data_IF_341720798036
#
_entry.id   IF_341720798036
#
_cell.length_a   1.000
_cell.length_b   1.000
_cell.length_c   1.000
_cell.angle_alpha   90.00
_cell.angle_beta   90.00
_cell.angle_gamma   90.00
#
_symmetry.space_group_name_H-M   'P 1'
#
loop_
_entity.id
_entity.type
_entity.pdbx_description
1 polymer ?
#
# COMPACT_ATOMS: atom_id res chain seq x y z
N UNK A 1 -16.48 10.66 1.42
CA UNK A 1 -15.93 11.12 -0.14
C UNK A 1 -15.09 10.50 -1.17
N UNK A 2 -15.89 9.91 -2.07
CA UNK A 2 -15.29 9.05 -3.04
C UNK A 2 -15.12 9.54 -4.91
N UNK A 3 -13.97 8.85 -5.16
CA UNK A 3 -13.99 9.74 -6.48
C UNK A 3 -14.94 8.57 -7.22
N UNK A 4 -15.66 9.16 -8.35
CA UNK A 4 -16.09 8.27 -9.46
C UNK A 4 -15.62 8.11 -10.40
N UNK A 5 -14.65 9.48 -11.04
CA UNK A 5 -14.47 9.25 -12.37
C UNK A 5 -13.46 10.37 -12.54
N UNK A 6 -12.23 10.49 -13.58
CA UNK A 6 -11.38 11.21 -13.95
C UNK A 6 -10.80 11.05 -15.14
N UNK A 7 -11.44 12.24 -15.91
CA UNK A 7 -11.07 12.58 -16.94
C UNK A 7 -9.72 13.32 -17.54
N UNK A 8 -8.56 12.63 -18.36
CA UNK A 8 -7.66 13.43 -18.81
C UNK A 8 -7.71 13.80 -20.25
N UNK A 9 -7.81 14.99 -20.20
CA UNK A 9 -7.24 15.38 -21.59
C UNK A 9 -6.27 16.00 -22.17
N UNK A 10 -5.21 15.42 -22.56
CA UNK A 10 -3.70 16.01 -23.37
C UNK A 10 -2.80 15.75 -22.06
N UNK A 11 -2.77 14.73 -21.20
CA UNK A 11 -1.94 14.65 -19.64
C UNK A 11 -0.80 13.57 -19.99
N UNK A 12 0.15 13.66 -19.71
CA UNK A 12 1.54 12.88 -19.48
C UNK A 12 1.53 12.32 -21.55
N UNK A 13 0.96 11.02 -21.62
CA UNK A 13 1.08 10.02 -22.47
C UNK A 13 -0.29 10.28 -23.25
N UNK A 14 -1.24 10.76 -22.38
CA UNK A 14 -2.75 10.72 -22.57
C UNK A 14 -3.42 11.79 -23.63
N UNK A 15 -3.91 11.37 -24.97
CA UNK A 15 -4.67 12.78 -25.80
C UNK A 15 -6.02 12.33 -24.79
N UNK A 16 -6.73 11.38 -24.79
CA UNK A 16 -7.75 11.41 -23.89
C UNK A 16 -7.92 10.28 -23.27
N UNK A 17 -8.40 9.98 -22.01
CA UNK A 17 -8.51 8.72 -20.68
C UNK A 17 -9.42 8.93 -20.35
N UNK A 18 -10.87 8.59 -20.21
CA UNK A 18 -11.91 8.10 -18.97
C UNK A 18 -11.25 7.42 -18.06
N UNK A 19 -11.28 6.94 -16.64
CA UNK A 19 -11.65 6.29 -15.88
C UNK A 19 -12.71 6.54 -14.91
N UNK A 20 -13.76 5.51 -14.76
CA UNK A 20 -14.59 5.54 -13.84
C UNK A 20 -14.17 4.61 -13.11
N UNK A 21 -14.76 4.59 -11.43
CA UNK A 21 -14.17 4.07 -10.54
C UNK A 21 -15.68 3.32 -9.75
N UNK A 22 -15.85 2.16 -8.89
CA UNK A 22 -17.24 1.84 -8.43
C UNK A 22 -17.08 1.40 -7.17
N UNK A 23 -16.63 2.74 -5.84
CA UNK A 23 -16.47 2.65 -4.75
C UNK A 23 -17.24 1.60 -3.69
N UNK A 24 -18.49 1.67 -3.95
CA UNK A 24 -19.29 1.11 -3.53
C UNK A 24 -19.58 -0.51 -4.04
N UNK A 25 -19.36 -1.10 -4.74
CA UNK A 25 -19.40 -2.06 -5.54
C UNK A 25 -17.60 -2.93 -5.21
N UNK A 26 -17.03 -1.97 -5.54
CA UNK A 26 -15.40 -2.40 -5.27
C UNK A 26 -14.47 -1.53 -4.66
N UNK A 27 -14.39 -1.31 -3.55
CA UNK A 27 -13.32 -0.54 -2.97
C UNK A 27 -12.06 -0.06 -3.38
N UNK A 28 -11.88 -1.63 -3.76
CA UNK A 28 -10.36 -1.07 -3.93
C UNK A 28 -10.21 -1.37 -6.09
N UNK A 29 -9.91 -0.57 -6.33
CA UNK A 29 -9.34 -0.05 -7.74
C UNK A 29 -7.93 -0.66 -8.16
N UNK A 30 -7.41 -1.16 -8.67
CA UNK A 30 -5.64 -1.85 -9.37
C UNK A 30 -5.67 -1.52 -10.77
N UNK A 31 -4.80 -1.18 -10.98
CA UNK A 31 -4.56 -0.50 -12.50
C UNK A 31 -3.06 -1.44 -12.70
N UNK A 32 -3.26 -2.15 -13.39
CA UNK A 32 -2.35 -3.46 -13.76
C UNK A 32 -1.70 -2.38 -15.28
N UNK A 33 -0.15 -2.65 -15.48
CA UNK A 33 0.12 -2.75 -17.09
C UNK A 33 1.40 -2.89 -16.64
N UNK A 34 2.47 -2.77 -17.85
CA UNK A 34 3.83 -2.57 -18.35
C UNK A 34 4.75 -1.46 -17.53
N UNK A 35 5.64 -1.49 -17.58
CA UNK A 35 6.32 -0.52 -17.60
C UNK A 35 6.77 0.75 -18.71
N UNK A 36 6.64 1.79 -18.04
CA UNK A 36 6.28 3.16 -18.96
C UNK A 36 4.62 3.20 -19.38
N UNK A 37 3.88 2.21 -19.10
CA UNK A 37 2.66 2.82 -19.73
C UNK A 37 2.23 4.05 -19.15
N UNK A 38 2.23 4.74 -18.06
CA UNK A 38 1.86 6.02 -17.76
C UNK A 38 1.20 5.73 -16.55
N UNK A 39 1.09 4.38 -15.76
CA UNK A 39 0.06 4.11 -14.08
C UNK A 39 0.77 4.99 -13.42
N UNK A 40 2.00 5.69 -13.17
CA UNK A 40 2.08 6.74 -12.31
C UNK A 40 1.69 7.93 -12.67
N UNK A 41 1.68 8.15 -13.98
CA UNK A 41 0.98 9.86 -14.46
C UNK A 41 -0.31 9.61 -13.95
N UNK A 42 -1.18 8.67 -14.29
CA UNK A 42 -2.58 8.58 -13.58
C UNK A 42 -2.86 9.08 -12.07
N UNK A 43 -2.08 8.00 -11.32
CA UNK A 43 -2.18 8.52 -9.70
C UNK A 43 -2.03 9.54 -9.55
N UNK A 44 -0.80 10.19 -10.17
CA UNK A 44 -0.01 11.88 -9.90
C UNK A 44 -1.19 12.85 -10.18
N UNK A 45 -1.52 12.73 -11.23
CA UNK A 45 -2.88 13.67 -11.50
C UNK A 45 -4.09 13.59 -11.36
N UNK A 46 -4.48 12.02 -10.77
CA UNK A 46 -5.62 12.32 -9.49
C UNK A 46 -5.42 13.12 -8.57
N UNK A 47 -4.42 12.35 -7.85
CA UNK A 47 -3.79 13.20 -6.42
C UNK A 47 -3.46 14.74 -6.71
N UNK A 48 -2.89 15.56 -7.77
CA UNK A 48 -2.54 16.55 -8.03
C UNK A 48 -4.19 17.69 -7.89
N UNK A 49 -4.92 16.76 -8.49
CA UNK A 49 -6.77 17.05 -8.44
C UNK A 49 -6.76 17.43 -7.16
N UNK A 50 -6.70 16.10 -6.45
CA UNK A 50 -7.31 16.21 -5.00
C UNK A 50 -6.64 17.23 -3.90
N UNK A 51 -5.62 16.98 -4.75
CA UNK A 51 -4.79 18.62 -3.37
C UNK A 51 -5.79 20.01 -3.26
N UNK A 52 -6.63 20.17 -4.53
CA UNK A 52 -7.41 21.33 -4.34
C UNK A 52 -8.26 21.22 -3.45
N UNK A 53 -9.07 20.29 -2.86
CA UNK A 53 -9.52 19.99 -1.76
C UNK A 53 -8.97 20.46 -0.13
N UNK A 54 -8.01 20.19 -0.26
CA UNK A 54 -7.18 19.90 0.86
C UNK A 54 -6.36 21.69 1.72
N UNK A 55 -6.07 22.32 0.12
CA UNK A 55 -6.24 23.79 -0.14
C UNK A 55 -6.81 25.04 0.05
N UNK A 56 -7.91 24.47 -0.16
CA UNK A 56 -8.92 25.19 0.04
C UNK A 56 -10.11 24.73 1.42
N UNK A 57 -9.61 23.75 2.03
CA UNK A 57 -10.23 23.37 3.33
C UNK A 57 -9.77 23.83 3.83
N UNK A 58 -8.15 24.61 3.90
CA UNK A 58 -7.37 25.58 4.76
C UNK A 58 -7.75 26.70 4.37
N UNK A 59 -7.70 27.55 3.40
CA UNK A 59 -8.35 28.66 3.09
C UNK A 59 -9.11 28.79 1.32
N UNK A 60 -10.04 29.18 1.60
CA UNK A 60 -11.09 29.15 0.19
C UNK A 60 -10.11 29.65 -1.02
N UNK A 61 -8.90 30.39 -0.79
CA UNK A 61 -8.12 31.28 -1.64
C UNK A 61 -6.93 30.56 -2.00
N UNK A 62 -6.79 29.35 -1.18
CA UNK A 62 -5.64 28.93 -1.97
C UNK A 62 -5.58 28.04 -2.96
N UNK A 63 -4.68 28.04 -3.58
CA UNK A 63 -4.80 27.02 -4.79
C UNK A 63 -3.94 25.68 -4.56
N UNK A 64 -4.56 24.42 -5.13
CA UNK A 64 -4.10 23.21 -4.74
C UNK A 64 -2.46 23.01 -5.93
N UNK A 65 -2.36 22.07 -5.68
CA UNK A 65 -1.18 21.55 -6.96
C UNK A 65 -1.51 21.88 -8.59
N UNK A 66 -0.54 22.61 -9.41
CA UNK A 66 -1.41 22.65 -10.50
C UNK A 66 -0.81 21.94 -11.35
N UNK A 67 -1.05 21.40 -12.93
CA UNK A 67 -0.60 20.53 -13.70
C UNK A 67 0.79 21.34 -14.24
N UNK A 68 1.93 20.49 -14.21
CA UNK A 68 3.30 20.51 -14.20
C UNK A 68 3.37 21.43 -16.52
N UNK A 69 4.17 22.36 -16.35
CA UNK A 69 3.91 22.58 -18.42
C UNK A 69 4.76 21.05 -18.74
N UNK A 70 5.45 20.42 -18.27
CA UNK A 70 6.21 19.21 -18.93
C UNK A 70 5.34 17.87 -18.72
N UNK A 71 3.91 17.98 -17.96
CA UNK A 71 2.78 17.01 -18.10
C UNK A 71 2.00 17.17 -18.85
N UNK A 72 2.34 18.21 -20.14
CA UNK A 72 1.32 18.37 -21.23
C UNK A 72 1.78 17.74 -22.20
N UNK A 73 0.75 16.80 -22.62
CA UNK A 73 1.26 15.45 -23.99
C UNK A 73 2.31 16.57 -25.16
N UNK A 74 3.21 15.68 -25.98
CA UNK A 74 4.20 16.28 -26.28
C UNK A 74 3.37 17.08 -27.35
N UNK A 75 3.62 18.33 -27.98
CA UNK A 75 3.01 18.98 -29.35
C UNK A 75 1.48 18.98 -29.36
N UNK A 76 1.28 19.42 -27.42
CA UNK A 76 -0.20 19.82 -27.19
C UNK A 76 -0.27 21.51 -26.60
N UNK A 77 -0.98 21.96 -26.76
CA UNK A 77 -0.97 23.63 -26.35
C UNK A 77 -1.69 23.41 -24.83
N UNK A 78 -2.88 22.68 -24.51
CA UNK A 78 -3.40 22.36 -23.48
C UNK A 78 -3.45 21.05 -23.06
N UNK A 79 -3.65 21.19 -21.55
CA UNK A 79 -3.75 19.70 -20.84
C UNK A 79 -4.99 20.34 -20.15
N UNK A 80 -6.14 19.06 -19.53
CA UNK A 80 -7.41 19.26 -19.07
C UNK A 80 -7.32 18.07 -18.02
N UNK A 81 -7.68 17.97 -16.87
CA UNK A 81 -7.99 17.27 -15.33
C UNK A 81 -9.45 17.69 -15.51
N UNK A 82 -10.41 16.61 -15.40
CA UNK A 82 -11.55 16.53 -14.59
C UNK A 82 -11.91 15.43 -13.87
N UNK A 83 -12.66 16.01 -12.35
CA UNK A 83 -12.39 15.08 -11.86
C UNK A 83 -14.09 14.76 -11.32
N UNK A 84 -15.19 13.67 -10.64
CA UNK A 84 -15.91 13.91 -10.40
C UNK A 84 -16.28 13.00 -9.09
N UNK A 85 -16.57 13.39 -7.57
CA UNK A 85 -16.32 13.17 -6.84
C UNK A 85 -17.75 13.26 -6.46
N UNK A 86 -18.26 12.18 -5.37
CA UNK A 86 -19.37 11.84 -4.59
C UNK A 86 -19.25 12.01 -2.78
N UNK A 87 -20.20 12.70 -2.60
CA UNK A 87 -19.83 13.12 -0.75
C UNK A 87 -20.86 12.08 -0.29
N UNK A 88 -20.18 11.92 1.35
CA UNK A 88 -20.94 10.80 1.84
C UNK A 88 -22.49 11.38 1.94
N UNK A 89 -23.44 10.24 2.30
CA UNK A 89 -24.89 10.28 2.89
C UNK A 89 -24.65 11.14 3.97
N UNK A 90 -24.41 11.34 4.72
CA UNK A 90 -24.04 12.12 6.12
C UNK A 90 -23.95 13.24 5.96
N UNK A 91 -23.14 13.51 4.81
CA UNK A 91 -23.29 15.05 4.90
C UNK A 91 -24.54 16.26 4.49
N UNK A 92 -25.65 15.25 4.29
CA UNK A 92 -27.01 15.85 3.71
C UNK A 92 -27.90 15.80 5.00
N UNK A 93 -28.00 15.03 5.65
CA UNK A 93 -28.54 15.33 7.06
C UNK A 93 -28.72 16.31 7.79
N UNK A 94 -27.51 17.33 8.00
CA UNK A 94 -27.11 18.77 8.50
C UNK A 94 -28.06 19.87 7.37
N UNK A 95 -28.82 19.70 6.24
CA UNK A 95 -29.74 20.81 5.89
C UNK A 95 -30.96 19.92 6.21
N UNK A 96 -31.45 21.57 6.76
CA UNK A 96 -32.91 21.28 7.31
C UNK A 96 -33.15 21.94 5.65
N UNK A 97 -34.50 20.85 5.70
CA UNK A 97 -34.76 20.37 4.07
C UNK A 97 -36.00 22.17 4.09
N UNK A 98 -35.34 23.17 3.21
CA UNK A 98 -35.70 24.31 3.18
C UNK A 98 -36.71 23.66 1.74
N UNK A 99 -37.95 23.62 1.53
CA UNK A 99 -38.44 22.87 0.51
C UNK A 99 -38.76 23.69 -0.87
N UNK A 100 -37.90 24.11 -1.34
CA UNK A 100 -37.72 24.87 -2.77
C UNK A 100 -36.57 25.15 -3.22
N UNK A 101 -35.61 24.30 -3.29
CA UNK A 101 -34.52 23.92 -4.19
C UNK A 101 -34.71 22.74 -4.87
N UNK A 102 -34.77 22.98 -6.09
CA UNK A 102 -34.37 21.85 -7.19
C UNK A 102 -33.79 20.95 -7.23
N UNK A 103 -34.24 19.42 -7.66
CA UNK A 103 -33.53 18.18 -6.89
C UNK A 103 -32.48 18.19 -7.95
N UNK A 104 -31.03 19.29 -7.78
CA UNK A 104 -30.51 18.71 -8.48
C UNK A 104 -29.38 17.54 -7.66
N UNK A 105 -28.66 16.53 -7.82
CA UNK A 105 -27.98 15.60 -7.21
C UNK A 105 -26.99 16.26 -6.53
N UNK A 106 -27.41 16.69 -4.97
CA UNK A 106 -26.30 17.03 -4.46
C UNK A 106 -25.18 16.54 -3.94
N UNK A 107 -25.36 15.10 -4.02
CA UNK A 107 -24.38 14.26 -3.75
C UNK A 107 -22.81 14.15 -4.71
N UNK A 108 -22.86 14.70 -6.01
CA UNK A 108 -21.82 14.99 -6.72
C UNK A 108 -21.05 16.00 -6.69
N UNK A 109 -20.01 16.16 -7.07
CA UNK A 109 -19.07 17.19 -7.07
C UNK A 109 -18.14 17.29 -7.96
N UNK A 110 -17.95 18.34 -9.19
CA UNK A 110 -17.07 18.19 -10.01
C UNK A 110 -15.84 19.16 -10.31
N UNK A 111 -15.12 19.18 -10.47
CA UNK A 111 -14.11 20.44 -10.60
C UNK A 111 -13.28 19.93 -11.69
N UNK A 112 -13.02 21.53 -12.74
CA UNK A 112 -11.48 21.40 -13.49
C UNK A 112 -10.26 21.83 -13.48
N UNK A 113 -9.65 21.22 -13.62
CA UNK A 113 -7.95 22.19 -14.24
C UNK A 113 -7.82 22.42 -15.22
N UNK A 114 -7.23 23.37 -15.99
CA UNK A 114 -6.34 23.51 -16.91
C UNK A 114 -5.22 24.30 -16.58
N UNK A 115 -4.61 23.57 -18.02
CA UNK A 115 -3.38 24.33 -18.48
C UNK A 115 -2.70 24.38 -19.50
N UNK A 116 -2.85 25.98 -20.17
CA UNK A 116 -2.71 26.57 -21.44
C UNK A 116 -1.58 27.27 -21.63
N UNK A 117 -0.80 26.60 -22.81
CA UNK A 117 0.49 27.48 -23.35
C UNK A 117 0.00 28.95 -23.75
N UNK A 118 0.58 30.09 -23.23
CA UNK A 118 0.13 31.59 -23.92
C UNK A 118 1.54 31.31 -25.25
N UNK A 119 1.72 32.69 -25.54
CA UNK A 119 2.23 32.49 -27.03
C UNK A 119 3.81 32.91 -26.86
N UNK A 120 4.50 32.66 -25.63
CA UNK A 120 5.43 32.74 -25.37
C UNK A 120 5.75 31.41 -24.93
N UNK A 121 5.19 30.58 -24.75
CA UNK A 121 5.59 29.19 -24.24
C UNK A 121 5.06 28.71 -22.64
N UNK A 122 4.71 29.71 -22.26
CA UNK A 122 4.53 29.52 -20.43
C UNK A 122 2.93 29.15 -20.12
N UNK A 123 3.48 28.12 -19.37
CA UNK A 123 1.95 27.41 -19.18
C UNK A 123 0.97 28.29 -18.18
N UNK A 124 -0.39 28.74 -18.59
CA UNK A 124 -1.28 29.27 -17.78
C UNK A 124 -2.13 28.57 -16.96
N UNK A 125 -2.38 28.24 -15.62
CA UNK A 125 -2.98 27.40 -15.14
C UNK A 125 -4.71 28.38 -15.17
N UNK A 126 -5.60 27.27 -14.93
CA UNK A 126 -7.07 27.52 -15.13
C UNK A 126 -7.75 26.77 -14.54
N UNK A 127 -8.44 27.25 -13.19
CA UNK A 127 -9.57 26.25 -12.77
C UNK A 127 -10.68 26.32 -12.88
N UNK A 128 -11.78 25.73 -12.30
CA UNK A 128 -13.59 25.53 -12.76
C UNK A 128 -13.37 24.99 -11.45
N UNK A 129 -13.71 25.96 -10.03
CA UNK A 129 -14.07 25.13 -8.71
C UNK A 129 -15.29 25.54 -8.04
N UNK A 130 -16.01 25.59 -8.72
CA UNK A 130 -17.60 26.42 -8.34
C UNK A 130 -18.27 25.29 -6.52
N UNK A 131 -18.09 24.33 -7.61
CA UNK A 131 -18.99 23.10 -6.67
C UNK A 131 -18.00 22.38 -5.88
N UNK A 132 -16.48 22.84 -5.85
CA UNK A 132 -15.33 22.26 -4.66
C UNK A 132 -15.44 23.27 -3.52
N UNK A 133 -15.75 24.60 -3.74
CA UNK A 133 -15.94 25.47 -2.87
C UNK A 133 -17.40 25.44 -1.89
N UNK A 134 -18.27 24.85 -3.10
CA UNK A 134 -19.14 24.49 -1.86
C UNK A 134 -19.10 23.74 -1.14
N UNK A 135 -18.53 22.41 -1.77
CA UNK A 135 -18.25 21.25 -1.32
C UNK A 135 -17.60 21.53 0.22
N UNK A 136 -16.09 22.17 0.42
CA UNK A 136 -15.79 22.77 1.24
C UNK A 136 -16.06 23.48 2.87
N UNK A 137 -17.13 24.30 2.05
CA UNK A 137 -17.86 25.32 2.41
C UNK A 137 -19.03 24.09 3.69
N UNK A 138 -19.65 23.03 3.01
CA UNK A 138 -20.55 22.06 3.86
C UNK A 138 -19.75 21.30 4.51
N UNK A 139 -18.80 20.68 4.35
CA UNK A 139 -17.42 20.29 5.57
C UNK A 139 -17.84 20.89 6.42
N UNK A 140 -17.03 22.20 6.35
CA UNK A 140 -16.77 23.15 7.38
C UNK A 140 -17.98 23.55 8.16
N UNK A 141 -19.49 23.72 7.43
CA UNK A 141 -20.55 23.70 8.21
C UNK A 141 -21.08 22.75 9.20
N UNK A 142 -20.58 21.05 8.41
CA UNK A 142 -20.95 20.39 9.23
C UNK A 142 -20.25 20.06 10.27
N UNK A 143 -18.98 20.03 10.49
CA UNK A 143 -17.90 20.04 11.06
C UNK A 143 -18.18 21.00 12.33
N UNK A 144 -18.69 21.77 12.39
CA UNK A 144 -19.20 23.04 13.28
C UNK A 144 -20.26 22.33 14.28
N UNK A 145 -21.11 21.96 13.58
CA UNK A 145 -22.46 21.38 14.53
C UNK A 145 -22.62 19.47 14.37
N UNK A 146 -21.24 18.83 14.14
CA UNK A 146 -21.16 17.68 14.62
C UNK A 146 -19.81 17.43 14.75
N UNK A 147 -18.79 17.51 15.58
CA UNK A 147 -17.56 16.82 16.11
C UNK A 147 -17.27 15.58 15.56
N UNK A 148 -18.49 14.77 15.63
CA UNK A 148 -18.31 13.53 15.58
C UNK A 148 -17.77 12.95 13.86
N UNK A 149 -18.38 14.32 13.29
CA UNK A 149 -18.23 13.90 11.14
C UNK A 149 -16.46 14.30 11.32
N UNK A 150 -15.94 12.91 10.80
CA UNK A 150 -14.52 12.93 10.33
C UNK A 150 -14.32 13.26 8.84
N UNK A 151 -13.29 14.04 8.31
CA UNK A 151 -12.80 14.39 6.95
C UNK A 151 -12.32 13.42 6.31
N UNK A 152 -12.54 13.58 5.32
CA UNK A 152 -11.93 12.85 3.85
C UNK A 152 -10.53 13.00 3.90
N UNK A 153 -10.15 11.41 4.01
CA UNK A 153 -8.63 11.40 4.22
C UNK A 153 -8.18 11.83 2.14
N UNK A 154 -7.27 12.08 2.31
CA UNK A 154 -6.81 12.16 0.60
C UNK A 154 -5.26 12.06 1.18
N UNK A 155 -4.77 10.51 0.72
CA UNK A 155 -3.17 10.43 0.14
C UNK A 155 -3.00 9.70 -0.85
N UNK A 156 -1.55 10.16 -1.22
CA UNK A 156 -0.60 9.72 -2.61
C UNK A 156 0.75 9.28 -1.66
N UNK A 157 0.93 7.76 -1.83
CA UNK A 157 2.28 7.24 -1.79
C UNK A 157 2.81 6.99 -2.93
N UNK A 158 3.90 7.94 -3.53
CA UNK A 158 4.68 7.09 -5.07
C UNK A 158 5.19 6.06 -4.74
N UNK A 159 6.11 5.19 -6.38
CA UNK A 159 6.93 4.42 -5.92
C UNK A 159 7.76 4.29 -4.77
N UNK A 160 8.98 5.77 -5.50
CA UNK A 160 10.31 6.04 -4.53
C UNK A 160 9.82 6.36 -2.95
N UNK A 161 9.66 5.24 -1.98
CA UNK A 161 9.39 5.50 -0.64
C UNK A 161 10.59 4.91 -0.08
N UNK A 162 10.27 5.79 0.95
CA UNK A 162 12.00 5.05 2.24
C UNK A 162 12.07 6.07 3.37
N UNK A 163 12.43 5.12 4.52
CA UNK A 163 12.67 6.03 5.70
C UNK A 163 14.12 6.20 5.87
N UNK A 164 14.51 7.64 5.60
CA UNK A 164 16.05 8.23 5.60
C UNK A 164 16.96 8.50 7.30
N UNK A 165 15.89 8.71 7.86
CA UNK A 165 16.43 8.90 9.30
C UNK A 165 14.98 9.12 10.20
N UNK A 166 14.86 8.46 11.55
CA UNK A 166 13.94 8.68 12.13
C UNK A 166 14.14 9.45 12.78
N UNK A 167 13.69 10.79 13.44
CA UNK A 167 14.37 11.76 14.50
C UNK A 167 12.87 11.72 15.32
N UNK A 168 13.61 11.04 16.77
CA UNK A 168 12.27 11.22 18.03
C UNK A 168 12.71 12.40 19.26
N UNK A 169 13.78 12.58 18.68
CA UNK A 169 14.22 13.78 20.05
C UNK A 169 13.01 15.04 19.34
N UNK A 170 12.96 15.52 18.30
CA UNK A 170 11.42 16.49 17.78
C UNK A 170 10.50 16.18 18.91
N UNK A 171 10.60 17.11 20.16
CA UNK A 171 9.27 17.15 20.53
C UNK A 171 8.33 18.57 20.62
N UNK A 172 7.26 18.25 20.78
CA UNK A 172 6.45 19.51 21.07
C UNK A 172 6.35 20.52 19.25
N UNK A 173 6.63 19.64 18.53
CA UNK A 173 6.30 19.85 16.90
C UNK A 173 4.79 20.56 16.48
N UNK A 174 5.11 22.38 16.46
CA UNK A 174 3.56 23.36 16.58
C UNK A 174 2.79 22.40 15.16
N UNK A 175 1.47 22.32 15.45
CA UNK A 175 0.62 21.82 14.64
C UNK A 175 0.72 20.46 14.24
N UNK A 176 1.85 19.48 14.48
CA UNK A 176 1.53 17.87 14.53
C UNK A 176 0.46 17.40 14.84
N UNK A 177 -0.35 17.26 15.96
CA UNK A 177 -1.88 17.02 16.48
C UNK A 177 -2.65 18.08 15.98
N UNK A 178 -2.96 18.80 14.75
CA UNK A 178 -3.95 19.47 14.24
C UNK A 178 -4.61 18.86 13.18
N UNK A 179 -5.86 18.78 13.03
CA UNK A 179 -6.21 18.19 11.53
C UNK A 179 -6.03 18.31 10.73
N UNK A 180 -5.54 19.77 10.39
CA UNK A 180 -5.07 20.33 9.02
C UNK A 180 -3.52 19.44 8.44
N UNK A 181 -2.83 19.06 9.55
CA UNK A 181 -1.62 18.21 9.27
C UNK A 181 -1.69 16.92 8.78
N UNK A 182 -2.54 16.11 8.46
CA UNK A 182 -3.06 15.05 7.92
C UNK A 182 -3.13 15.29 6.43
N UNK A 183 -3.31 16.51 5.79
CA UNK A 183 -2.86 17.19 4.47
C UNK A 183 -1.99 18.27 4.15
N UNK A 184 -1.12 17.25 4.95
CA UNK A 184 0.41 17.78 4.49
C UNK A 184 0.97 17.09 2.95
N UNK A 185 1.38 17.97 2.21
CA UNK A 185 1.40 17.77 0.51
C UNK A 185 2.34 16.53 1.12
N UNK A 186 2.19 15.73 -0.27
CA UNK A 186 3.26 14.57 -0.38
C UNK A 186 4.25 15.07 -0.86
N UNK A 187 5.24 14.71 -1.22
CA UNK A 187 6.19 15.27 -2.19
C UNK A 187 5.81 14.40 -3.62
N UNK A 188 5.51 14.75 -5.04
CA UNK A 188 4.98 14.10 -6.02
C UNK A 188 6.16 12.89 -6.60
N UNK A 189 7.54 13.43 -6.67
CA UNK A 189 9.03 11.90 -6.81
C UNK A 189 9.21 11.26 -5.81
N UNK A 190 8.84 11.48 -4.15
CA UNK A 190 9.34 10.73 -3.48
C UNK A 190 8.74 11.14 -2.54
N UNK A 191 8.63 10.15 -1.32
CA UNK A 191 7.82 10.22 0.00
C UNK A 191 8.46 9.78 1.20
N UNK A 192 8.59 10.55 2.36
CA UNK A 192 9.64 10.06 3.60
C UNK A 192 8.40 9.97 4.28
N UNK A 193 8.81 9.66 5.82
CA UNK A 193 7.43 9.64 6.54
C UNK A 193 8.02 10.13 8.17
N UNK A 194 8.97 11.46 7.72
CA UNK A 194 9.34 12.11 9.52
C UNK A 194 8.31 12.17 10.02
N UNK A 195 6.95 13.05 9.38
CA UNK A 195 5.74 13.46 9.92
C UNK A 195 5.08 11.86 11.05
N UNK A 196 5.18 11.11 10.46
CA UNK A 196 4.51 9.96 11.09
C UNK A 196 5.27 9.85 12.16
N UNK A 197 6.25 9.56 12.34
CA UNK A 197 7.80 9.48 13.18
C UNK A 197 7.23 10.77 14.31
N UNK A 198 7.55 11.78 14.17
CA UNK A 198 6.77 13.44 15.08
C UNK A 198 5.63 12.68 15.79
N UNK A 199 4.92 12.49 14.69
CA UNK A 199 3.40 12.28 15.85
C UNK A 199 3.23 10.84 16.10
N UNK A 200 3.79 9.54 15.59
CA UNK A 200 4.60 8.70 16.98
C UNK A 200 5.05 8.67 18.37
N UNK A 201 5.76 9.88 18.17
CA UNK A 201 6.19 10.49 19.65
C UNK A 201 5.77 11.63 20.18
N UNK A 202 4.97 12.00 19.52
CA UNK A 202 3.81 13.01 20.27
C UNK A 202 2.46 12.29 21.02
N UNK A 203 2.04 11.21 20.20
CA UNK A 203 1.08 10.60 20.38
C UNK A 203 1.17 9.73 21.82
N UNK A 204 2.21 9.26 21.61
CA UNK A 204 3.16 7.99 22.59
C UNK A 204 3.20 9.04 23.88
N UNK A 205 3.56 10.01 23.81
CA UNK A 205 4.14 10.61 24.96
C UNK A 205 2.78 11.60 26.03
N UNK A 206 1.47 11.82 24.98
CA UNK A 206 0.11 12.28 25.18
C UNK A 206 -0.26 11.06 26.03
N UNK A 207 -0.24 10.00 25.35
CA UNK A 207 -1.40 8.40 25.96
C UNK A 207 -0.56 7.96 27.22
N UNK A 208 0.66 7.78 27.16
CA UNK A 208 1.38 7.67 28.27
C UNK A 208 1.44 8.45 29.45
N UNK A 209 1.32 9.66 29.51
CA UNK A 209 1.24 10.74 30.15
C UNK A 209 -0.35 10.55 30.86
N UNK A 210 -1.47 10.60 30.16
CA UNK A 210 -2.51 10.25 30.66
C UNK A 210 -2.54 9.11 31.14
N UNK A 211 -2.28 7.85 30.79
CA UNK A 211 -2.11 6.20 31.50
C UNK A 211 -2.04 6.67 32.64
N UNK A 212 -0.66 7.17 32.78
CA UNK A 212 0.24 7.48 33.94
C UNK A 212 -0.65 8.18 35.23
N UNK A 213 -1.51 9.38 34.87
CA UNK A 213 -2.29 10.33 35.73
C UNK A 213 -3.19 9.09 35.80
N UNK A 214 -4.21 8.97 34.94
CA UNK A 214 -5.44 7.68 35.68
C UNK A 214 -4.97 6.89 36.46
N UNK A 215 -3.48 6.01 36.17
CA UNK A 215 -3.28 5.15 37.21
C UNK A 215 -3.00 5.56 38.53
N UNK A 216 -2.09 6.86 38.66
CA UNK A 216 -1.90 7.92 40.11
C UNK A 216 -3.32 7.85 40.70
N UNK A 217 -4.64 8.49 39.70
CA UNK A 217 -5.70 8.77 40.11
C UNK A 217 -6.50 7.38 41.02
N UNK A 218 -5.63 6.55 40.24
CA UNK A 218 -6.47 5.25 41.02
C UNK A 218 -5.56 5.00 42.43
N UNK A 219 -4.96 5.12 42.22
CA UNK A 219 -3.60 4.76 43.33
C UNK A 219 -3.71 5.90 44.89
N UNK A 220 -4.29 6.87 44.38
CA UNK A 220 -4.12 7.90 45.93
C UNK A 220 -2.73 8.03 46.06
N UNK A 221 -2.95 8.87 47.02
CA UNK A 221 -1.52 9.40 47.56
C UNK A 221 -0.98 8.40 48.88
N UNK A 222 -1.86 6.83 49.28
CA UNK A 222 -1.80 6.00 50.39
C UNK A 222 -1.30 4.64 49.93
N UNK A 223 -0.06 4.46 49.35
CA UNK A 223 0.50 3.43 48.73
C UNK A 223 1.00 2.14 50.23
N UNK A 224 -0.27 1.88 50.70
CA UNK A 224 -0.14 0.71 51.85
C UNK A 224 0.17 -0.58 51.20
N UNK A 225 1.05 -1.41 51.14
CA UNK A 225 1.05 -2.78 50.47
C UNK A 225 -0.25 -3.87 51.06
N UNK A 226 -0.97 -3.72 51.65
CA UNK A 226 -1.95 -4.15 52.14
C UNK A 226 -2.78 -4.71 51.17
N UNK A 227 -3.52 -3.43 50.24
CA UNK A 227 -4.73 -3.17 49.39
C UNK A 227 -3.77 -3.43 47.63
N UNK A 228 -3.34 -4.27 47.48
CA UNK A 228 -2.68 -4.68 45.86
C UNK A 228 -4.27 -5.22 45.41
N UNK A 229 -5.08 -6.10 45.83
CA UNK A 229 -5.97 -6.86 45.31
C UNK A 229 -7.12 -5.94 45.23
N UNK A 230 -7.60 -4.97 45.88
CA UNK A 230 -8.68 -4.37 46.13
C UNK A 230 -8.54 -3.15 44.51
N UNK A 231 -7.42 -2.59 45.17
CA UNK A 231 -7.03 -1.48 43.74
C UNK A 231 -6.78 -2.22 42.14
N UNK A 232 -6.32 -3.71 42.21
CA UNK A 232 -6.41 -4.19 40.79
C UNK A 232 -7.95 -3.93 40.33
N UNK A 233 -8.68 -4.25 41.67
CA UNK A 233 -10.12 -4.72 41.29
C UNK A 233 -11.00 -3.49 40.99
N UNK A 234 -10.72 -2.48 41.33
CA UNK A 234 -10.93 -0.67 41.03
C UNK A 234 -10.78 -0.54 39.72
N UNK A 235 -9.51 -1.19 39.23
CA UNK A 235 -8.90 -0.87 38.13
C UNK A 235 -9.33 -1.70 36.89
N UNK A 236 -10.12 -2.77 37.43
CA UNK A 236 -10.50 -3.54 36.16
C UNK A 236 -12.10 -2.81 36.28
N UNK A 237 -12.87 -2.62 37.29
CA UNK A 237 -13.69 -2.02 37.78
C UNK A 237 -14.14 -0.72 36.82
N UNK A 238 -13.26 0.18 36.40
CA UNK A 238 -13.18 1.64 35.68
C UNK A 238 -12.72 0.95 34.53
N UNK A 239 -11.90 0.22 34.27
CA UNK A 239 -11.29 -0.70 32.87
C UNK A 239 -12.90 -1.03 32.13
N UNK A 240 -13.81 -1.14 33.15
CA UNK A 240 -14.91 -1.79 32.64
C UNK A 240 -16.14 -1.55 32.35
N UNK A 241 -16.47 -0.50 32.79
CA UNK A 241 -17.17 1.31 33.64
C UNK A 241 -16.68 2.12 32.49
N UNK A 242 -15.81 2.50 31.97
CA UNK A 242 -14.89 3.53 31.47
C UNK A 242 -14.12 3.33 30.74
N UNK A 243 -14.07 2.77 29.66
CA UNK A 243 -12.91 2.22 28.76
C UNK A 243 -12.71 3.34 28.05
N UNK A 244 -13.79 4.49 27.85
CA UNK A 244 -13.36 5.26 27.04
C UNK A 244 -12.15 6.49 27.29
N UNK A 245 -11.80 6.21 28.98
CA UNK A 245 -10.60 7.39 29.72
C UNK A 245 -9.72 6.64 29.78
N UNK A 246 -9.55 5.06 29.68
CA UNK A 246 -8.18 4.86 29.90
C UNK A 246 -7.38 4.28 27.90
N UNK A 247 -8.53 4.30 27.22
CA UNK A 247 -8.74 4.59 25.58
C UNK A 247 -7.29 5.61 25.37
N UNK A 248 -6.04 4.76 24.84
CA UNK A 248 -5.20 5.16 23.49
C UNK A 248 -5.47 4.93 22.13
N UNK A 249 -6.40 5.79 21.91
CA UNK A 249 -6.99 5.47 20.81
C UNK A 249 -6.17 5.43 19.47
N UNK A 250 -5.17 6.55 19.31
CA UNK A 250 -4.39 6.70 18.29
C UNK A 250 -3.46 5.63 18.29
N UNK A 251 -3.02 5.26 19.41
CA UNK A 251 -1.51 3.83 19.22
C UNK A 251 -2.57 2.86 19.06
N UNK A 252 -3.69 2.27 19.74
CA UNK A 252 -4.76 1.43 19.52
C UNK A 252 -4.64 0.89 18.09
N UNK A 253 -5.51 1.79 17.52
CA UNK A 253 -5.85 2.07 15.67
C UNK A 253 -4.75 2.06 15.07
N UNK A 254 -3.08 2.62 15.31
CA UNK A 254 -2.18 2.56 14.54
C UNK A 254 -1.56 0.80 14.91
N UNK A 255 -1.59 0.35 16.31
CA UNK A 255 -1.02 -0.55 16.25
C UNK A 255 -2.41 -1.92 15.80
N UNK A 256 -3.25 -1.81 16.01
CA UNK A 256 -4.24 -2.47 14.65
C UNK A 256 -4.38 -2.81 13.50
N UNK A 257 -4.31 -1.78 13.16
CA UNK A 257 -3.97 -1.76 11.82
C UNK A 257 -2.76 -2.18 11.00
N UNK A 258 -1.62 -1.66 11.96
CA UNK A 258 -0.42 -2.45 11.72
C UNK A 258 -0.52 -4.09 11.92
N UNK A 259 -0.76 -4.68 12.61
CA UNK A 259 -1.38 -5.80 13.17
C UNK A 259 -1.68 -6.74 12.08
N UNK A 260 -3.05 -5.74 11.25
CA UNK A 260 -3.79 -6.48 10.13
C UNK A 260 -2.96 -6.47 8.97
N UNK A 261 -2.65 -5.76 8.53
CA UNK A 261 -1.40 -5.50 7.42
C UNK A 261 -0.03 -6.48 7.59
N UNK A 262 0.55 -6.48 8.73
CA UNK A 262 1.45 -7.30 8.78
C UNK A 262 1.19 -8.28 10.50
N UNK A 263 0.32 -9.79 10.34
CA UNK A 263 0.45 -10.13 11.56
C UNK A 263 1.77 -10.65 12.23
N UNK A 264 2.82 -10.95 11.67
CA UNK A 264 4.30 -11.08 11.86
C UNK A 264 4.62 -9.93 12.70
N UNK A 265 4.08 -8.66 12.83
CA UNK A 265 4.58 -7.17 14.01
C UNK A 265 3.68 -7.56 15.11
N UNK A 266 4.33 -7.51 16.26
CA UNK A 266 2.98 -7.90 17.60
C UNK A 266 3.00 -6.70 17.81
N UNK A 267 4.36 -5.70 17.65
CA UNK A 267 4.24 -4.80 18.80
C UNK A 267 5.11 -3.52 17.88
N UNK A 268 4.79 -2.09 18.35
CA UNK A 268 5.61 -1.26 17.96
C UNK A 268 5.69 -0.32 19.36
N UNK A 269 6.29 0.53 19.55
CA UNK A 269 6.76 1.53 20.66
C UNK A 269 7.78 2.26 21.27
N UNK A 270 7.96 3.14 21.79
CA UNK A 270 8.99 4.13 21.60
C UNK A 270 9.60 3.79 23.31
N UNK A 271 10.97 3.21 23.21
CA UNK A 271 11.91 2.45 24.50
C UNK A 271 12.46 4.19 24.89
N UNK A 272 12.89 5.02 26.32
CA UNK A 272 13.22 5.65 26.48
C UNK A 272 14.60 5.43 27.22
N UNK A 273 14.61 4.27 28.16
CA UNK A 273 15.76 3.85 28.31
C UNK A 273 16.43 2.59 28.35
N UNK A 274 17.54 2.38 27.88
CA UNK A 274 18.40 3.09 28.31
C UNK A 274 18.79 4.49 27.15
N UNK A 275 18.23 4.12 25.90
CA UNK A 275 18.55 5.16 24.92
C UNK A 275 16.90 5.11 24.44
N UNK A 276 16.73 6.50 23.32
CA UNK A 276 15.61 7.14 23.34
C UNK A 276 15.65 5.97 21.40
N UNK A 277 14.72 5.05 21.60
CA UNK A 277 14.76 4.78 20.15
C UNK A 277 13.03 3.67 19.95
N UNK A 278 13.04 3.98 18.22
CA UNK A 278 11.43 2.90 18.43
C UNK A 278 11.95 1.53 18.45
N UNK A 279 11.26 0.77 19.00
CA UNK A 279 11.06 -0.45 19.26
C UNK A 279 10.24 -1.48 18.81
N UNK A 280 10.63 -3.00 17.76
CA UNK A 280 9.37 -3.50 17.45
C UNK A 280 9.21 -4.78 18.10
N UNK A 281 8.49 -5.35 18.15
CA UNK A 281 8.21 -7.34 18.34
C UNK A 281 8.02 -7.44 16.80
N UNK A 282 8.63 -8.35 15.87
CA UNK A 282 8.95 -8.88 15.00
C UNK A 282 8.73 -10.43 15.26
N UNK A 283 7.91 -11.44 14.44
CA UNK A 283 8.24 -12.44 14.70
C UNK A 283 9.25 -13.39 16.00
N UNK A 284 8.16 -12.57 17.50
CA UNK A 284 8.64 -12.90 18.46
C UNK A 284 9.89 -12.35 19.01
N UNK A 285 10.60 -11.83 18.16
CA UNK A 285 11.81 -10.97 18.44
C UNK A 285 11.66 -9.76 18.75
N UNK A 286 12.24 -8.94 19.84
CA UNK A 286 12.15 -7.64 20.20
C UNK A 286 13.33 -7.15 19.62
N UNK A 287 13.36 -6.33 18.70
CA UNK A 287 14.39 -5.45 18.22
C UNK A 287 14.50 -4.08 18.17
N UNK A 288 15.47 -3.02 17.55
CA UNK A 288 15.29 -1.62 17.61
C UNK A 288 14.44 -1.65 15.97
N UNK A 289 13.75 -0.29 15.36
CA UNK A 289 13.17 -0.69 14.26
C UNK A 289 14.03 -0.45 13.42
N UNK A 290 15.27 -0.07 13.55
CA UNK A 290 16.41 -0.01 12.31
C UNK A 290 16.84 -0.63 11.73
N UNK A 291 16.78 -2.18 12.29
CA UNK A 291 17.20 -3.43 11.96
C UNK A 291 16.59 -4.19 10.78
N UNK A 292 15.40 -3.37 11.02
CA UNK A 292 14.12 -4.65 9.76
C UNK A 292 14.64 -4.00 8.77
N UNK A 293 14.34 -4.80 7.88
CA UNK A 293 14.75 -4.91 6.33
C UNK A 293 14.34 -3.10 5.50
N UNK A 294 14.95 -2.69 4.92
CA UNK A 294 13.98 -1.52 3.64
C UNK A 294 12.82 -1.78 3.51
N UNK A 295 12.18 -2.53 2.97
CA UNK A 295 10.85 -2.87 2.68
C UNK A 295 9.56 -2.58 3.88
N UNK A 296 10.46 -3.77 4.92
CA UNK A 296 9.51 -3.67 6.20
C UNK A 296 9.53 -2.20 6.83
N UNK A 297 10.57 -1.46 6.87
CA UNK A 297 10.71 -0.33 7.44
C UNK A 297 9.51 0.78 5.99
N UNK A 298 9.52 0.59 5.09
CA UNK A 298 8.88 1.31 4.02
C UNK A 298 7.22 1.16 4.27
N UNK A 299 7.50 0.01 4.49
CA UNK A 299 5.79 -0.47 5.00
C UNK A 299 4.71 -0.04 5.88
N UNK A 300 5.64 -0.47 7.19
CA UNK A 300 5.11 0.05 8.36
C UNK A 300 5.19 1.54 8.35
N UNK A 301 5.96 2.29 8.02
CA UNK A 301 5.68 3.94 7.78
C UNK A 301 4.85 4.36 7.03
N UNK A 302 4.20 3.88 5.90
CA UNK A 302 3.66 3.93 4.91
C UNK A 302 1.85 3.63 6.26
N UNK A 303 1.67 2.07 6.49
CA UNK A 303 0.51 1.91 7.01
C UNK A 303 0.54 3.07 8.59
N UNK A 304 1.72 3.48 9.24
CA UNK A 304 1.69 4.25 9.86
C UNK A 304 1.57 5.92 9.56
N UNK A 305 1.70 6.04 8.48
CA UNK A 305 1.06 7.41 8.17
C UNK A 305 -0.22 7.61 7.41
N UNK A 306 -0.85 6.29 6.85
CA UNK A 306 -2.58 6.39 7.00
C UNK A 306 -3.00 6.52 8.11
N UNK A 307 -2.36 5.57 9.33
CA UNK A 307 -2.92 5.61 10.51
C UNK A 307 -3.12 7.14 11.09
N UNK A 308 -2.11 7.63 11.10
CA UNK A 308 -1.37 9.11 11.32
C UNK A 308 -2.82 9.69 10.95
N UNK A 309 -2.63 9.98 9.69
CA UNK A 309 -4.20 11.06 8.62
C UNK A 309 -5.14 10.90 9.31
N UNK A 310 -5.66 9.15 9.71
CA UNK A 310 -7.26 8.77 9.55
C UNK A 310 -7.65 9.92 11.02
N UNK A 311 -6.01 9.26 12.20
CA UNK A 311 -6.77 9.55 13.83
C UNK A 311 -6.67 11.25 13.99
N UNK A 312 -5.53 12.17 12.77
CA UNK A 312 -5.83 13.70 12.94
C UNK A 312 -6.99 13.80 12.18
N UNK A 313 -7.83 13.24 11.09
CA UNK A 313 -8.74 13.77 10.84
C UNK A 313 -10.21 13.06 11.55
N UNK A 314 -10.15 11.92 12.50
CA UNK A 314 -10.87 11.88 13.42
C UNK A 314 -11.18 12.01 14.93
N UNK A 315 -10.20 12.97 15.14
CA UNK A 315 -10.30 12.93 16.62
C UNK A 315 -10.97 12.89 17.82
N UNK A 316 -12.38 12.58 17.50
CA UNK A 316 -13.29 12.44 17.91
C UNK A 316 -14.13 10.84 17.88
N UNK A 317 -13.13 10.28 17.08
CA UNK A 317 -13.86 8.94 16.53
C UNK A 317 -13.09 8.00 17.44
N UNK A 318 -13.87 6.40 17.80
CA UNK A 318 -13.04 5.61 19.13
C UNK A 318 -12.44 4.74 18.07
N UNK A 319 -12.60 4.76 16.30
CA UNK A 319 -12.62 3.16 15.68
C UNK A 319 -11.38 4.13 14.12
N UNK A 320 -10.82 5.18 14.40
CA UNK A 320 -10.92 6.28 13.13
C UNK A 320 -9.97 5.57 12.14
N UNK A 321 -9.13 4.45 11.94
CA UNK A 321 -8.76 3.62 10.92
C UNK A 321 -10.24 2.18 10.26
N UNK A 322 -11.24 2.16 11.26
CA UNK A 322 -12.50 1.39 10.84
C UNK A 322 -13.32 2.32 10.18
N UNK A 323 -13.10 3.72 10.65
CA UNK A 323 -14.51 4.84 10.59
C UNK A 323 -14.20 5.72 9.31
N UNK A 324 -12.85 5.90 9.40
CA UNK A 324 -12.76 6.79 8.43
C UNK A 324 -12.69 6.52 6.88
N UNK A 325 -13.37 8.08 6.29
CA UNK A 325 -13.40 7.64 4.82
C UNK A 325 -12.12 8.72 4.23
N UNK A 326 -12.36 8.15 2.63
CA UNK A 326 -11.54 9.19 1.60
C UNK A 326 -10.95 8.42 1.13
N UNK A 327 -9.70 8.65 -0.21
CA UNK A 327 -9.07 8.33 -0.91
C UNK A 327 -7.98 8.09 -0.85
N UNK A 328 -7.26 7.04 -0.96
CA UNK A 328 -5.85 6.55 -1.55
C UNK A 328 -5.26 5.86 -2.17
N UNK A 329 -4.33 6.63 -2.53
CA UNK A 329 -3.71 6.38 -3.87
C UNK A 329 -2.38 5.48 -3.59
N UNK A 330 -1.99 4.44 -4.06
CA UNK A 330 -0.79 3.90 -3.89
C UNK A 330 -0.26 3.73 -5.20
N UNK A 331 1.24 4.37 -5.46
CA UNK A 331 1.66 3.94 -7.12
C UNK A 331 2.96 2.76 -6.69
N UNK A 332 2.92 1.76 -7.32
CA UNK A 332 3.29 0.67 -7.64
C UNK A 332 3.47 -0.20 -6.29
N UNK A 333 2.40 -0.38 -5.96
CA UNK A 333 2.16 -0.85 -4.54
C UNK A 333 3.04 -2.64 -4.33
N UNK A 334 3.49 -2.90 -5.44
CA UNK A 334 4.17 -4.42 -5.47
C UNK A 334 5.57 -3.86 -4.94
N UNK A 335 6.02 -3.01 -5.14
CA UNK A 335 7.06 -2.24 -5.26
C UNK A 335 8.10 -3.05 -3.99
N UNK A 336 8.55 -3.48 -3.80
CA UNK A 336 9.54 -3.93 -2.60
C UNK A 336 9.45 -4.90 -2.22
N UNK A 337 7.98 -5.69 -2.22
CA UNK A 337 6.96 -6.81 -1.56
C UNK A 337 7.73 -7.83 -2.20
N UNK A 338 7.48 -9.20 -1.50
CA UNK A 338 8.37 -10.77 -1.66
C UNK A 338 6.59 -11.09 -2.66
N UNK A 339 6.23 -12.39 -3.55
CA UNK A 339 5.32 -12.64 -3.83
C UNK A 339 3.80 -13.01 -2.32
N UNK A 340 4.13 -13.33 -1.94
CA UNK A 340 3.24 -13.53 -0.72
C UNK A 340 2.16 -12.23 -0.28
N UNK A 341 3.48 -11.01 0.40
CA UNK A 341 3.15 -10.44 0.44
C UNK A 341 2.14 -9.76 -0.58
N UNK A 342 3.04 -9.85 -1.72
CA UNK A 342 2.29 -9.30 -2.92
C UNK A 342 0.74 -9.60 -3.23
N UNK A 343 0.35 -10.39 -2.84
CA UNK A 343 -1.15 -11.52 -3.08
C UNK A 343 -1.91 -10.85 -1.94
N UNK A 344 -1.67 -10.55 -0.71
CA UNK A 344 -2.09 -10.06 0.11
C UNK A 344 -2.76 -9.03 0.80
N UNK A 345 -1.59 -8.39 0.39
CA UNK A 345 -1.57 -6.54 0.78
C UNK A 345 -2.25 -5.56 0.60
N UNK A 346 -3.32 -5.96 -0.93
CA UNK A 346 -4.79 -5.27 -0.62
C UNK A 346 -5.86 -5.17 -0.15
N UNK A 347 -5.59 -6.81 0.20
CA UNK A 347 -6.61 -7.62 0.79
C UNK A 347 -6.30 -7.15 2.25
N UNK A 348 -5.36 -6.84 2.62
CA UNK A 348 -5.49 -6.32 4.56
C UNK A 348 -5.22 -5.11 4.62
N UNK A 349 -5.24 -4.02 3.70
CA UNK A 349 -5.02 -2.84 3.62
C UNK A 349 -6.43 -2.41 4.10
N UNK A 350 -7.23 -3.11 3.01
CA UNK A 350 -8.91 -2.83 2.82
C UNK A 350 -9.42 -3.36 4.37
N UNK A 351 -8.74 -4.50 4.90
CA UNK A 351 -9.23 -5.20 6.14
C UNK A 351 -9.01 -4.08 7.48
N UNK A 352 -7.82 -3.60 7.34
CA UNK A 352 -7.26 -2.32 8.52
C UNK A 352 -8.45 -0.58 7.70
N UNK A 353 -8.28 -0.46 6.80
CA UNK A 353 -9.13 0.33 6.76
C UNK A 353 -10.36 0.38 5.30
N UNK A 354 -11.32 -0.03 6.01
CA UNK A 354 -12.35 -0.65 5.33
C UNK A 354 -13.31 0.51 4.31
N UNK A 355 -13.00 1.76 5.36
CA UNK A 355 -14.21 2.54 4.26
C UNK A 355 -13.22 3.54 3.01
N UNK A 356 -11.97 3.31 3.30
CA UNK A 356 -11.07 3.91 2.12
C UNK A 356 -11.23 3.38 1.09
N UNK A 357 -11.86 4.48 0.13
CA UNK A 357 -11.16 3.81 -1.45
C UNK A 357 -9.86 3.94 -1.82
N UNK A 358 -9.43 2.81 -2.11
CA UNK A 358 -8.31 2.36 -2.17
C UNK A 358 -8.00 2.50 -3.94
N UNK A 359 -7.01 3.02 -4.82
CA UNK A 359 -6.86 3.36 -5.73
C UNK A 359 -4.92 3.24 -5.95
N UNK A 360 -4.76 2.01 -6.57
CA UNK A 360 -3.46 1.18 -6.68
C UNK A 360 -2.91 1.00 -7.74
N UNK A 361 -1.38 0.99 -8.04
CA UNK A 361 -0.70 0.34 -9.62
C UNK A 361 -0.27 -0.65 -9.28
N UNK A 362 0.51 -1.52 -9.92
CA UNK A 362 1.33 -2.60 -9.92
C UNK A 362 1.83 -2.97 -11.11
N UNK A 363 2.28 -4.12 -11.31
CA UNK A 363 3.03 -4.61 -12.74
C UNK A 363 3.17 -6.19 -12.81
N UNK A 364 2.64 -7.18 -11.05
CA UNK A 364 2.80 -8.16 -10.73
C UNK A 364 1.63 -8.89 -10.87
N UNK A 365 1.31 -10.14 -11.76
CA UNK A 365 -0.04 -10.63 -11.73
C UNK A 365 -0.77 -11.14 -10.06
N UNK A 366 0.59 -11.11 -9.51
CA UNK A 366 0.22 -12.03 -8.01
C UNK A 366 -0.72 -11.41 -7.16
N UNK A 367 -0.58 -9.43 -7.25
CA UNK A 367 -1.48 -8.94 -7.00
C UNK A 367 -3.26 -8.67 -7.35
N UNK A 368 -3.31 -10.27 -8.14
CA UNK A 368 -4.79 -10.30 -8.72
C UNK A 368 -5.24 -11.54 -8.17
N UNK A 369 -4.55 -12.20 -6.94
CA UNK A 369 -5.13 -13.29 -6.24
C UNK A 369 -6.33 -13.56 -5.90
N UNK A 370 -6.77 -12.05 -5.34
CA UNK A 370 -7.92 -11.41 -5.14
C UNK A 370 -8.88 -11.06 -5.48
N UNK A 371 -8.98 -11.18 -7.23
CA UNK A 371 -9.68 -9.87 -7.61
C UNK A 371 -10.71 -9.97 -7.88
N UNK A 372 -11.66 -10.71 -7.50
CA UNK A 372 -12.90 -10.65 -7.36
C UNK A 372 -13.68 -9.71 -6.44
N UNK A 373 -12.59 -9.01 -5.70
CA UNK A 373 -13.18 -7.99 -4.61
C UNK A 373 -12.90 -6.40 -5.33
N UNK A 374 -11.76 -6.43 -6.62
CA UNK A 374 -11.30 -5.36 -6.75
C UNK A 374 -11.77 -5.34 -8.30
N UNK A 375 -11.74 -4.09 -8.26
CA UNK A 375 -11.78 -2.98 -9.79
C UNK A 375 -10.52 -3.66 -10.43
N UNK A 376 -10.27 -4.37 -11.52
CA UNK A 376 -8.74 -4.79 -12.17
C UNK A 376 -9.17 -3.92 -13.39
N UNK A 377 -8.13 -2.90 -13.55
CA UNK A 377 -8.25 -2.33 -15.02
C UNK A 377 -6.34 -2.77 -15.25
N UNK A 378 -6.81 -3.03 -16.74
CA UNK A 378 -5.29 -2.74 -17.67
C UNK A 378 -5.21 -1.42 -18.43
N UNK A 379 -3.74 -1.73 -18.46
CA UNK A 379 -3.24 -0.01 -19.00
C UNK A 379 -2.11 -0.58 -19.91
N UNK A 380 -2.67 -0.80 -21.52
CA UNK A 380 -1.54 -0.25 -22.20
C UNK A 380 -1.53 0.56 -23.26
N UNK A 381 -1.02 0.31 -24.64
CA UNK A 381 -0.84 1.48 -25.09
C UNK A 381 -1.88 1.60 -26.31
N UNK A 382 -3.34 0.49 -25.75
CA UNK A 382 -4.65 0.79 -26.58
C UNK A 382 -5.69 1.37 -25.78
N UNK A 383 -5.08 1.73 -24.80
CA UNK A 383 -6.03 2.46 -23.76
C UNK A 383 -6.30 1.77 -22.24
N UNK A 384 -7.28 2.63 -21.77
CA UNK A 384 -7.45 1.71 -19.83
C UNK A 384 -9.26 0.67 -20.49
N UNK A 385 -8.59 -0.53 -20.39
CA UNK A 385 -10.03 -1.56 -20.17
C UNK A 385 -9.80 -2.28 -18.97
N UNK A 386 -11.10 -3.27 -18.67
CA UNK A 386 -11.01 -3.67 -17.17
C UNK A 386 -11.02 -5.32 -17.95
N UNK A 387 -9.71 -5.97 -17.01
CA UNK A 387 -9.70 -7.37 -17.02
C UNK A 387 -10.51 -8.05 -16.53
N UNK A 388 -11.34 -9.09 -17.57
CA UNK A 388 -12.50 -9.83 -17.34
C UNK A 388 -11.69 -11.21 -17.30
N UNK A 389 -11.88 -11.44 -15.84
CA UNK A 389 -10.82 -12.41 -14.59
C UNK A 389 -11.48 -14.01 -15.12
N UNK A 390 -12.94 -13.98 -15.42
CA UNK A 390 -13.28 -15.42 -15.90
C UNK A 390 -13.00 -15.68 -17.07
N UNK A 391 -12.88 -14.74 -18.16
CA UNK A 391 -11.88 -15.10 -19.31
C UNK A 391 -10.98 -15.32 -19.38
N UNK A 392 -9.77 -14.69 -18.67
CA UNK A 392 -8.45 -15.35 -17.93
C UNK A 392 -8.42 -16.35 -17.92
N UNK A 393 -8.82 -17.03 -16.80
CA UNK A 393 -9.12 -18.28 -16.28
C UNK A 393 -9.48 -19.43 -17.15
N UNK A 394 -10.31 -19.51 -18.46
CA UNK A 394 -10.57 -20.06 -19.09
C UNK A 394 -9.55 -20.18 -20.13
N UNK A 395 -8.79 -18.90 -19.93
CA UNK A 395 -7.58 -18.99 -21.15
C UNK A 395 -6.46 -19.53 -20.68
N UNK A 396 -6.22 -19.42 -19.45
CA UNK A 396 -5.27 -20.45 -18.78
C UNK A 396 -5.28 -22.10 -18.62
N UNK A 397 -6.11 -22.44 -18.12
CA UNK A 397 -6.80 -23.54 -18.07
C UNK A 397 -7.11 -24.27 -19.44
N UNK A 398 -7.04 -23.61 -20.32
CA UNK A 398 -7.00 -24.18 -21.98
C UNK A 398 -5.69 -24.36 -22.41
N UNK A 399 -4.90 -22.95 -22.36
CA UNK A 399 -3.11 -23.62 -22.10
C UNK A 399 -2.91 -24.73 -21.63
N UNK A 400 -2.94 -24.66 -20.08
CA UNK A 400 -2.44 -25.97 -19.16
C UNK A 400 -3.22 -26.93 -19.79
N UNK A 401 -4.38 -27.18 -20.22
CA UNK A 401 -4.92 -28.31 -21.23
C UNK A 401 -3.62 -28.92 -22.20
N UNK A 402 -3.25 -27.76 -23.30
CA UNK A 402 -2.52 -27.61 -24.34
C UNK A 402 -1.11 -28.34 -24.10
N UNK A 403 -0.41 -27.58 -23.09
CA UNK A 403 0.67 -27.85 -22.78
C UNK A 403 0.59 -29.04 -22.12
N UNK A 404 -0.49 -29.64 -21.38
CA UNK A 404 -0.67 -31.20 -21.26
C UNK A 404 -0.61 -32.11 -22.18
N UNK A 405 -1.17 -31.92 -22.88
CA UNK A 405 -1.68 -32.53 -24.26
C UNK A 405 -0.37 -33.17 -24.96
N UNK A 406 0.48 -31.53 -25.09
CA UNK A 406 1.98 -31.69 -25.59
C UNK A 406 2.83 -32.49 -24.79
N UNK A 407 2.89 -32.38 -23.77
CA UNK A 407 3.44 -33.75 -22.95
C UNK A 407 3.45 -35.24 -22.99
N UNK A 408 1.62 -35.27 -23.21
CA UNK A 408 1.88 -36.30 -23.34
C UNK A 408 2.18 -36.75 -24.81
N UNK A 409 1.84 -36.20 -25.88
CA UNK A 409 2.40 -36.27 -27.50
C UNK A 409 3.91 -36.64 -27.55
N UNK A 410 4.93 -35.81 -26.67
CA UNK A 410 6.23 -35.78 -26.62
C UNK A 410 6.57 -36.98 -26.02
N UNK A 411 5.79 -37.27 -24.73
CA UNK A 411 6.52 -38.80 -24.35
C UNK A 411 6.09 -39.74 -24.83
N UNK A 412 5.23 -39.71 -25.90
CA UNK A 412 4.96 -40.94 -27.20
C UNK A 412 5.39 -40.54 -28.34
N UNK A 413 6.73 -39.82 -28.78
CA UNK A 413 7.61 -39.65 -29.27
C UNK A 413 8.97 -40.29 -28.60
N UNK A 414 9.17 -39.82 -27.50
CA UNK A 414 10.43 -39.90 -26.46
C UNK A 414 10.84 -41.33 -26.52
N UNK A 415 9.47 -42.44 -26.39
CA UNK A 415 8.99 -43.48 -26.46
C UNK A 415 9.42 -44.41 -27.82
N UNK A 416 9.29 -43.76 -29.08
CA UNK A 416 10.13 -44.07 -30.21
C UNK A 416 11.03 -44.09 -30.53
N UNK A 417 11.57 -42.98 -29.96
CA UNK A 417 13.51 -42.75 -30.72
C UNK A 417 13.86 -43.27 -29.52
N UNK A 418 13.50 -43.89 -28.35
CA UNK A 418 14.41 -44.65 -27.31
C UNK A 418 14.42 -46.43 -28.38
N UNK A 419 14.35 -46.53 -29.23
CA UNK A 419 15.46 -47.73 -29.78
C UNK A 419 16.42 -47.49 -30.64
N UNK A 420 17.30 -47.04 -29.30
CA UNK A 420 19.37 -46.45 -29.93
C UNK A 420 19.36 -48.00 -29.30
N UNK A 421 20.13 -49.09 -30.13
CA UNK A 421 20.61 -50.16 -29.17
C UNK A 421 21.77 -49.59 -27.68
N UNK A 422 20.92 -50.51 -27.02
CA UNK A 422 21.95 -50.66 -25.52
C UNK A 422 23.54 -50.57 -25.82
N UNK A 423 23.99 -49.48 -25.38
CA UNK A 423 26.12 -50.08 -25.36
C UNK A 423 26.29 -50.59 -24.01
N UNK A 424 25.26 -51.43 -23.29
CA UNK A 424 25.50 -52.27 -22.16
C UNK A 424 26.02 -53.57 -22.38
N UNK A 425 25.75 -53.92 -23.97
CA UNK A 425 26.20 -55.33 -24.22
C UNK A 425 27.55 -55.37 -24.13
N UNK A 426 28.24 -54.35 -25.07
CA UNK A 426 29.52 -54.62 -25.20
C UNK A 426 30.68 -54.44 -24.00
N UNK A 427 30.10 -54.22 -23.09
CA UNK A 427 31.03 -53.98 -21.40
C UNK A 427 30.40 -55.53 -20.66
N UNK A 428 29.64 -55.90 -20.95
CA UNK A 428 29.27 -57.45 -20.39
C UNK A 428 29.82 -58.05 -20.99
N UNK A 429 29.95 -58.22 -22.53
CA UNK A 429 30.43 -59.26 -23.38
C UNK A 429 32.06 -59.25 -23.36
N UNK A 430 32.56 -58.33 -23.15
CA UNK A 430 34.79 -57.94 -22.95
C UNK A 430 34.06 -58.30 -21.48
N UNK A 431 33.57 -58.77 -19.88
CA UNK A 431 33.73 -58.91 -18.73
C UNK A 431 33.48 -60.79 -18.89
N UNK A 432 32.71 -60.79 -19.41
CA UNK A 432 32.39 -62.32 -19.89
C UNK A 432 33.64 -63.01 -20.93
N UNK A 433 34.15 -62.27 -21.70
CA UNK A 433 35.46 -62.53 -22.52
C UNK A 433 36.77 -62.43 -21.79
N UNK A 434 36.86 -61.70 -20.77
CA UNK A 434 38.10 -61.76 -19.61
C UNK A 434 37.97 -62.88 -18.64
N UNK A 435 36.69 -63.60 -18.07
CA UNK A 435 36.29 -64.17 -17.77
C UNK A 435 36.66 -65.88 -18.44
N UNK A 436 37.00 -65.53 -19.09
CA UNK A 436 36.58 -67.37 -20.19
C UNK A 436 38.30 -67.35 -20.69
N UNK A 437 39.23 -66.04 -20.53
CA UNK A 437 40.44 -66.46 -20.51
C UNK A 437 41.86 -67.20 -19.44
N UNK A 438 42.47 -67.99 -20.13
CA UNK A 438 42.82 -69.30 -19.62
C UNK A 438 44.29 -68.12 -18.48
N UNK A 439 44.92 -69.03 -17.19
CA UNK A 439 45.74 -68.50 -16.22
C UNK A 439 46.86 -67.41 -16.95
N UNK A 440 47.53 -67.97 -18.01
CA UNK A 440 48.32 -67.67 -18.90
C UNK A 440 47.98 -66.19 -19.88
N UNK A 441 46.95 -66.36 -19.75
CA UNK A 441 46.50 -64.93 -20.67
C UNK A 441 46.02 -63.95 -19.74
N UNK A 442 45.61 -64.51 -18.67
CA UNK A 442 45.56 -63.25 -17.61
C UNK A 442 46.42 -62.72 -16.94
N UNK A 443 47.75 -63.80 -17.07
CA UNK A 443 48.93 -62.94 -16.55
C UNK A 443 49.74 -61.65 -17.51
N UNK A 444 49.26 -62.39 -19.08
CA UNK A 444 49.88 -61.18 -19.90
C UNK A 444 49.31 -60.08 -19.83
N UNK A 445 47.69 -59.95 -19.66
CA UNK A 445 46.52 -58.60 -19.64
C UNK A 445 47.21 -57.93 -18.09
N UNK A 446 47.01 -58.86 -17.16
CA UNK A 446 47.77 -57.86 -16.04
C UNK A 446 49.35 -56.83 -16.17
N UNK A 447 50.08 -58.08 -16.78
CA UNK A 447 51.32 -57.54 -16.92
C UNK A 447 51.31 -56.23 -17.79
N UNK A 448 50.61 -56.31 -19.16
CA UNK A 448 50.27 -55.24 -19.91
C UNK A 448 49.56 -53.78 -19.22
N UNK A 449 48.42 -54.26 -18.10
CA UNK A 449 47.87 -53.05 -17.72
C UNK A 449 49.07 -52.27 -16.60
N UNK A 450 49.99 -53.04 -16.06
CA UNK A 450 51.18 -52.33 -15.00
C UNK A 450 51.89 -52.14 -15.55
N UNK A 451 52.43 -51.95 -17.07
CA UNK A 451 53.62 -51.07 -17.67
C UNK A 451 53.26 -49.47 -17.58
N UNK A 452 51.84 -49.27 -17.36
CA UNK A 452 51.53 -47.77 -16.72
C UNK A 452 51.49 -47.14 -15.91
N UNK A 453 51.63 -47.92 -14.72
CA UNK A 453 51.86 -47.16 -13.44
C UNK A 453 53.59 -47.14 -12.82
N UNK A 454 53.89 -46.63 -13.38
CA UNK A 454 55.91 -46.16 -12.79
C UNK A 454 55.27 -44.26 -13.23
N UNK A 455 55.98 -43.69 -11.60
CA UNK A 455 55.22 -42.59 -11.92
C UNK A 455 56.87 -41.73 -12.32
N UNK A 456 56.60 -41.07 -13.30
CA UNK A 456 57.75 -40.06 -13.84
C UNK A 456 57.80 -38.64 -12.31
N UNK A 457 59.11 -39.41 -11.95
CA UNK A 457 59.43 -37.93 -10.96
C UNK A 457 59.87 -37.29 -11.60
N UNK A 458 59.57 -35.77 -11.92
CA UNK A 458 59.95 -34.91 -12.88
C UNK A 458 61.35 -34.17 -11.98
N UNK A 459 62.66 -33.84 -12.64
CA UNK A 459 63.54 -33.61 -11.92
C UNK A 459 63.96 -32.08 -12.75
N UNK A 460 64.04 -31.02 -11.52
CA UNK A 460 64.10 -29.95 -11.54
C UNK A 460 64.31 -28.81 -12.98
#
# INVERSE_FOLDING_TARGET
MQLESVLFKHIGMFRDLKLDFYPEQQPITLILGDQATGKSTILKNIYQSLTWFSARYKDIRTAGVVIADQDILLNRLQAKIQMHVRMSSELNVALPESSTAQTADTQTCMWKLYKTFNAQGVGISQVETQQLDQLVTLYQKTNQQDPLLGLPLIAYYPAERFVQDINLQSKNTPGTLQEIAAYDLTAIPYTTFARFFEWLREISDVENAHSAHIVRRLMGNDFNQQNQSEILQELQQELVNHPKQLSAPNLYALKSSLQTVFPELNDIYIQYVPKLQLMVRYQEQTLPFQLLSASMKAWIALVGDISRRLCLLNQHCFNPCLEGEGILLIDQIDHQLDQHMCAEILARLHQAFPRLQIISTGNRDALLEHAAQYQCLKLDQKGIYEIDLEASQQQLSALYQELAQTQEMSSIEQQNVLQADPLSNKVDELFHQIQALNEQEKSDLIHLLKIDDTPQESPL
#
